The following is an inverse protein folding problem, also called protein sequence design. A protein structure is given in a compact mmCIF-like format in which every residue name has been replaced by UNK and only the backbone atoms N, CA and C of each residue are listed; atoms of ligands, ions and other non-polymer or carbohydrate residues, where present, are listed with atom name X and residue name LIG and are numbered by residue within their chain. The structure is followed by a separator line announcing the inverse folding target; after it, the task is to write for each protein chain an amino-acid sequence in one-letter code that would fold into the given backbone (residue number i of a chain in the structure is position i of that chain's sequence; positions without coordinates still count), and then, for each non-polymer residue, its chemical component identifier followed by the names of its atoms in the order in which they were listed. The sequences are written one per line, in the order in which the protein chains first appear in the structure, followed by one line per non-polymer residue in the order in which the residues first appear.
data_IF_927160957380
#
_entry.id   IF_927160957380
#
_cell.length_a   1.000
_cell.length_b   1.000
_cell.length_c   1.000
_cell.angle_alpha   90.00
_cell.angle_beta   90.00
_cell.angle_gamma   90.00
#
_symmetry.space_group_name_H-M   'P 1'
#
loop_
_entity.id
_entity.type
_entity.pdbx_description
1 polymer ?
#
# COMPACT_ATOMS: atom_id res chain seq x y z
N UNK A 1 -7.13 13.91 6.04
CA UNK A 1 -8.71 14.06 5.50
C UNK A 1 -9.96 12.74 6.01
N UNK A 2 -9.13 11.52 5.63
CA UNK A 2 -10.69 11.08 6.11
C UNK A 2 -10.94 10.90 6.88
N UNK A 3 -10.31 11.44 7.99
CA UNK A 3 -10.84 11.57 9.81
C UNK A 3 -10.80 10.12 10.79
N UNK A 4 -9.78 9.49 10.23
CA UNK A 4 -9.58 7.80 10.86
C UNK A 4 -7.98 8.04 11.14
N UNK A 5 -7.93 7.57 12.10
CA UNK A 5 -6.02 7.30 12.70
C UNK A 5 -5.39 5.81 12.15
N UNK A 6 -4.30 6.07 12.06
CA UNK A 6 -3.57 5.14 11.49
C UNK A 6 -3.55 3.76 12.32
N UNK A 7 -4.12 3.01 13.27
CA UNK A 7 -4.50 2.58 13.95
C UNK A 7 -5.96 1.66 13.02
N UNK A 8 -6.39 2.26 12.55
CA UNK A 8 -7.77 2.19 11.28
C UNK A 8 -7.37 1.07 10.44
N UNK A 9 -6.23 1.36 9.55
CA UNK A 9 -5.49 0.89 8.78
C UNK A 9 -5.53 -0.66 9.11
N UNK A 10 -6.08 -1.48 8.02
CA UNK A 10 -5.69 -2.99 8.45
C UNK A 10 -4.61 -4.04 7.48
N UNK A 11 -4.42 -2.75 6.32
CA UNK A 11 -3.71 -3.03 4.82
C UNK A 11 -3.38 -1.71 4.42
N UNK A 12 -1.89 -2.41 4.39
CA UNK A 12 -0.80 -1.15 3.13
C UNK A 12 -0.95 -1.82 1.72
N UNK A 13 -1.25 -0.88 0.34
CA UNK A 13 -0.78 -1.00 -1.30
C UNK A 13 0.03 0.23 -1.39
N UNK A 14 1.61 -0.34 -1.44
CA UNK A 14 2.35 0.89 -2.18
C UNK A 14 2.12 0.37 -3.80
N UNK A 15 1.89 1.78 -4.50
CA UNK A 15 2.28 1.33 -5.88
C UNK A 15 3.79 2.02 -6.40
N UNK A 16 4.63 1.31 -7.00
CA UNK A 16 5.85 1.92 -7.29
C UNK A 16 6.70 1.39 -8.96
N UNK A 17 7.07 1.81 -9.67
CA UNK A 17 7.76 1.33 -10.53
C UNK A 17 9.35 0.90 -11.18
N UNK A 18 9.94 2.27 -9.81
CA UNK A 18 11.40 2.69 -10.10
C UNK A 18 12.23 2.08 -8.55
N UNK A 19 11.68 1.82 -7.65
CA UNK A 19 12.30 1.76 -6.39
C UNK A 19 13.36 0.60 -6.34
N UNK A 20 12.59 -0.61 -7.37
CA UNK A 20 13.30 -1.98 -7.63
C UNK A 20 14.49 -1.77 -8.68
N UNK A 21 14.28 -1.18 -9.79
CA UNK A 21 14.98 -0.97 -10.72
C UNK A 21 15.96 -0.03 -10.67
N UNK A 22 15.89 1.33 -10.05
CA UNK A 22 16.87 1.81 -9.66
C UNK A 22 17.84 1.80 -8.43
N UNK A 23 16.97 1.44 -7.44
CA UNK A 23 17.74 1.03 -5.97
C UNK A 23 17.72 -0.05 -5.71
N UNK A 24 16.90 -1.01 -6.12
CA UNK A 24 16.88 -2.48 -5.39
C UNK A 24 16.35 -2.68 -4.36
N UNK A 25 15.06 -1.65 -4.03
CA UNK A 25 14.77 -2.28 -2.90
C UNK A 25 13.43 -2.96 -3.50
N UNK A 26 12.82 -3.94 -2.88
CA UNK A 26 11.80 -4.99 -2.81
C UNK A 26 10.96 -4.46 -1.78
N UNK A 27 11.12 -3.40 -0.99
CA UNK A 27 10.49 -3.64 0.53
C UNK A 27 10.11 -1.77 0.86
N UNK A 28 10.06 -1.21 -0.45
CA UNK A 28 9.50 0.26 -0.21
C UNK A 28 8.55 0.57 0.40
N UNK A 29 7.49 0.02 0.29
CA UNK A 29 6.12 0.08 0.73
C UNK A 29 6.49 -0.41 2.73
N UNK A 30 7.05 -1.70 3.07
CA UNK A 30 7.30 -1.58 4.28
C UNK A 30 7.66 -0.54 4.70
N UNK A 31 9.07 -0.19 3.98
CA UNK A 31 9.71 1.34 4.96
C UNK A 31 8.79 2.15 5.12
N UNK A 32 8.41 2.48 4.30
CA UNK A 32 7.12 3.65 4.55
C UNK A 32 6.32 3.52 5.18
N UNK A 33 5.58 2.23 4.86
CA UNK A 33 4.66 1.94 6.61
C UNK A 33 5.11 2.51 7.56
N UNK A 34 6.33 1.69 7.52
CA UNK A 34 6.87 1.52 9.05
C UNK A 34 6.89 3.02 9.72
N UNK A 35 7.53 3.97 8.44
CA UNK A 35 7.81 5.34 8.67
C UNK A 35 6.83 6.49 9.55
N UNK A 36 6.11 5.73 8.80
CA UNK A 36 3.89 6.03 8.99
C UNK A 36 3.96 5.99 10.58
N UNK A 37 4.28 4.85 11.46
CA UNK A 37 4.20 4.42 12.14
C UNK A 37 3.42 2.74 12.35
N UNK A 38 3.05 2.52 11.40
CA UNK A 38 2.21 1.25 10.93
C UNK A 38 3.48 0.00 10.58
N UNK A 39 3.76 -0.23 11.58
CA UNK A 39 5.14 -0.93 10.70
C UNK A 39 4.53 -2.69 10.94
N UNK A 40 3.12 -3.22 11.70
CA UNK A 40 3.04 -4.13 11.70
C UNK A 40 1.46 -4.60 11.07
N UNK A 41 1.35 -3.84 9.91
CA UNK A 41 0.17 -4.09 8.85
C UNK A 41 0.95 -4.96 7.44
N UNK A 42 -0.40 -6.16 6.77
CA UNK A 42 0.19 -6.52 5.83
C UNK A 42 0.31 -5.30 4.59
N UNK A 43 1.47 -5.33 4.14
CA UNK A 43 1.75 -4.00 3.19
C UNK A 43 2.55 -5.28 1.44
N UNK A 44 1.93 -4.58 0.83
CA UNK A 44 1.66 -5.36 -0.62
C UNK A 44 2.61 -3.89 -1.85
N UNK A 45 3.62 -4.66 -2.02
CA UNK A 45 4.21 -3.73 -3.09
C UNK A 45 3.53 -3.90 -4.57
N UNK A 46 3.33 -2.94 -5.42
CA UNK A 46 2.42 -3.33 -6.82
C UNK A 46 3.53 -2.64 -7.60
N UNK A 47 3.66 -3.39 -8.95
CA UNK A 47 4.15 -2.60 -10.04
C UNK A 47 3.50 -3.04 -11.60
N UNK A 48 2.64 -2.38 -11.39
CA UNK A 48 1.85 -2.39 -13.26
C UNK A 48 2.06 -1.21 -14.30
N UNK A 49 3.42 -0.56 -14.05
CA UNK A 49 3.83 0.13 -15.51
C UNK A 49 3.07 2.19 -14.98
N UNK A 50 2.86 2.23 -15.77
CA UNK A 50 1.66 3.63 -15.32
C UNK A 50 0.42 3.31 -15.12
N UNK A 51 -0.18 1.82 -15.07
CA UNK A 51 -1.24 1.73 -14.09
C UNK A 51 -0.80 0.87 -12.84
N UNK A 52 0.01 1.21 -11.91
CA UNK A 52 0.15 0.57 -10.70
C UNK A 52 -0.47 1.31 -9.74
N UNK A 53 -0.79 2.66 -9.99
CA UNK A 53 -2.02 3.08 -9.01
C UNK A 53 -3.28 2.45 -8.92
N UNK A 54 -4.01 2.65 -10.31
CA UNK A 54 -5.58 2.26 -10.22
C UNK A 54 -5.08 0.48 -10.15
N UNK A 55 -4.12 -0.01 -10.38
CA UNK A 55 -4.49 -1.70 -9.80
C UNK A 55 -4.08 -1.67 -8.63
N UNK A 56 -3.21 -0.97 -7.25
CA UNK A 56 -2.96 -1.00 -6.05
C UNK A 56 -4.66 -0.75 -5.68
N UNK A 57 -5.10 0.79 -5.99
CA UNK A 57 -6.54 0.91 -5.66
C UNK A 57 -7.71 -0.73 -6.00
N UNK A 58 -7.90 -0.97 -7.32
CA UNK A 58 -8.38 -2.37 -7.66
C UNK A 58 -8.15 -3.16 -6.16
N UNK A 59 -7.14 -3.51 -5.91
CA UNK A 59 -6.35 -4.42 -4.69
C UNK A 59 -6.55 -4.20 -3.85
N UNK A 60 -6.65 -2.63 -3.25
CA UNK A 60 -7.77 -2.28 -1.97
C UNK A 60 -9.08 -2.76 -1.81
N UNK A 61 -9.76 -2.13 -2.77
CA UNK A 61 -11.61 -2.70 -2.73
C UNK A 61 -11.57 -4.22 -3.15
N UNK A 62 -10.85 -4.37 -3.33
CA UNK A 62 -10.79 -6.77 -3.61
C UNK A 62 -11.02 -6.82 -1.99
N UNK A 63 -9.88 -6.30 -1.57
CA UNK A 63 -9.30 -6.89 0.34
C UNK A 63 -10.80 -6.41 1.06
N UNK A 64 -11.27 -5.38 0.96
CA UNK A 64 -12.37 -4.26 1.49
C UNK A 64 -13.81 -5.29 1.44
N UNK A 65 -13.76 -5.69 -0.13
CA UNK A 65 -15.07 -6.45 -0.68
C UNK A 65 -15.44 -7.82 -0.15
N UNK A 66 -14.00 -8.10 0.07
CA UNK A 66 -13.74 -9.86 0.56
C UNK A 66 -14.19 -9.74 2.12
N UNK A 67 -14.12 -8.98 2.75
CA UNK A 67 -14.34 -8.74 4.15
C UNK A 67 -12.83 -8.95 4.80
N UNK A 68 -11.61 -8.90 4.12
CA UNK A 68 -10.48 -9.27 4.68
C UNK A 68 -10.11 -7.97 5.62
N UNK A 69 -10.19 -6.83 5.60
CA UNK A 69 -9.99 -5.58 6.51
C UNK A 69 -10.99 -4.78 6.08
N UNK A 70 -11.27 -3.64 6.74
CA UNK A 70 -12.21 -2.84 6.52
C UNK A 70 -12.13 -1.17 6.16
N UNK A 71 -10.53 -1.11 6.44
CA UNK A 71 -9.90 0.19 5.90
C UNK A 71 -8.51 -0.32 5.57
N UNK A 72 -8.17 0.35 4.40
CA UNK A 72 -7.04 -0.09 3.72
C UNK A 72 -6.19 1.45 2.91
N UNK A 73 -5.44 1.70 2.72
CA UNK A 73 -4.67 2.82 2.53
C UNK A 73 -3.55 2.41 1.06
N UNK A 74 -3.59 3.34 0.43
CA UNK A 74 -3.02 2.48 -0.86
C UNK A 74 -2.14 4.20 -1.13
N UNK A 75 -0.96 3.95 -1.59
CA UNK A 75 0.26 5.05 -1.46
C UNK A 75 0.79 4.96 -2.87
N UNK A 76 0.87 5.97 -4.13
CA UNK A 76 1.38 5.92 -5.18
C UNK A 76 2.70 6.94 -5.39
N UNK A 77 4.00 6.18 -5.66
CA UNK A 77 5.06 7.12 -5.29
C UNK A 77 5.85 6.68 -6.45
#
# INVERSE_FOLDING_TARGET
DAGISPADIGMGIFANVLSGKLFGDLTVGQNAFAEMGMPRIPVFNVENACASGSSAVHLACMAIRAGEVECAMVIGA
#
